data_IF_923782861348
#
_entry.id   IF_923782861348
#
_cell.length_a   1.000
_cell.length_b   1.000
_cell.length_c   1.000
_cell.angle_alpha   90.00
_cell.angle_beta   90.00
_cell.angle_gamma   90.00
#
_symmetry.space_group_name_H-M   'P 1'
#
loop_
_entity.id
_entity.type
_entity.pdbx_description
1 polymer ?
2 non-polymer ?
3 water ?
#
# COMPACT_ATOMS: atom_id res chain seq x y z
N UNK A 30 1.70 -19.36 -15.67
CA UNK A 30 0.31 -19.19 -15.22
C UNK A 30 0.22 -19.05 -13.71
N UNK A 31 -0.47 -18.02 -13.23
CA UNK A 31 -0.57 -17.73 -11.81
C UNK A 31 -2.03 -17.80 -11.40
N UNK A 32 -2.32 -18.63 -10.40
CA UNK A 32 -3.69 -19.00 -10.05
C UNK A 32 -4.13 -18.30 -8.76
N UNK A 33 -5.31 -17.69 -8.80
CA UNK A 33 -5.84 -16.95 -7.67
C UNK A 33 -6.70 -17.84 -6.79
N UNK A 34 -6.46 -17.81 -5.49
CA UNK A 34 -7.30 -18.45 -4.49
C UNK A 34 -7.80 -17.37 -3.54
N UNK A 35 -9.05 -17.46 -3.10
CA UNK A 35 -9.64 -16.48 -2.20
C UNK A 35 -9.83 -17.09 -0.83
N UNK A 36 -9.37 -16.39 0.21
CA UNK A 36 -9.46 -16.87 1.59
C UNK A 36 -9.83 -15.70 2.48
N UNK A 37 -9.98 -15.99 3.78
CA UNK A 37 -10.33 -14.93 4.72
C UNK A 37 -9.75 -15.25 6.08
N UNK A 38 -9.60 -14.20 6.90
CA UNK A 38 -9.19 -14.34 8.29
C UNK A 38 -9.95 -13.33 9.13
N UNK A 39 -9.96 -13.57 10.44
CA UNK A 39 -10.56 -12.65 11.40
C UNK A 39 -9.53 -11.58 11.79
N UNK A 40 -9.70 -10.38 11.25
CA UNK A 40 -8.88 -9.25 11.65
C UNK A 40 -9.28 -8.72 13.01
N UNK A 41 -8.60 -7.66 13.42
CA UNK A 41 -8.85 -7.11 14.75
C UNK A 41 -10.29 -6.60 14.83
N UNK A 42 -10.94 -6.81 15.97
CA UNK A 42 -12.34 -6.47 16.08
C UNK A 42 -13.29 -7.45 15.43
N UNK A 43 -12.81 -8.64 15.10
CA UNK A 43 -13.56 -9.72 14.46
C UNK A 43 -14.09 -9.35 13.07
N UNK A 44 -13.55 -8.29 12.46
CA UNK A 44 -13.93 -7.94 11.09
C UNK A 44 -13.40 -9.00 10.14
N UNK A 45 -14.25 -9.41 9.20
CA UNK A 45 -13.88 -10.46 8.24
C UNK A 45 -13.01 -9.89 7.14
N UNK A 46 -11.74 -10.30 7.12
CA UNK A 46 -10.77 -9.81 6.13
C UNK A 46 -10.63 -10.85 5.03
N UNK A 47 -10.97 -10.46 3.81
CA UNK A 47 -10.83 -11.32 2.64
C UNK A 47 -9.47 -11.04 1.99
N UNK A 48 -8.80 -12.08 1.50
CA UNK A 48 -7.54 -11.86 0.80
C UNK A 48 -7.39 -12.87 -0.33
N UNK A 49 -6.64 -12.48 -1.36
CA UNK A 49 -6.26 -13.37 -2.46
C UNK A 49 -4.86 -13.95 -2.25
N UNK A 50 -4.67 -15.19 -2.66
CA UNK A 50 -3.36 -15.82 -2.78
C UNK A 50 -3.15 -16.17 -4.24
N UNK A 51 -2.18 -15.52 -4.87
CA UNK A 51 -1.79 -15.82 -6.24
C UNK A 51 -0.55 -16.70 -6.19
N UNK A 52 -0.63 -17.88 -6.78
CA UNK A 52 0.43 -18.87 -6.74
C UNK A 52 0.82 -19.26 -8.16
N UNK A 53 2.09 -19.13 -8.55
CA UNK A 53 2.51 -19.55 -9.89
C UNK A 53 2.88 -21.03 -9.94
N UNK A 54 3.04 -21.52 -11.16
CA UNK A 54 3.45 -22.90 -11.44
C UNK A 54 4.97 -23.05 -11.49
N UNK A 55 5.68 -22.46 -10.54
CA UNK A 55 7.10 -22.69 -10.40
C UNK A 55 7.40 -22.76 -8.91
N UNK A 56 8.55 -23.32 -8.58
CA UNK A 56 8.95 -23.36 -7.18
C UNK A 56 8.87 -21.94 -6.62
N UNK A 57 8.26 -21.75 -5.45
CA UNK A 57 8.15 -20.38 -4.90
C UNK A 57 9.53 -19.78 -4.65
N UNK A 58 9.75 -18.59 -5.20
CA UNK A 58 11.00 -17.88 -4.97
C UNK A 58 10.94 -16.94 -3.77
N UNK A 59 9.75 -16.43 -3.44
CA UNK A 59 9.52 -15.55 -2.30
C UNK A 59 8.02 -15.34 -2.19
N UNK A 60 7.58 -14.85 -1.03
CA UNK A 60 6.20 -14.39 -0.88
C UNK A 60 6.18 -12.87 -0.89
N UNK A 61 5.11 -12.32 -1.46
CA UNK A 61 4.86 -10.88 -1.55
C UNK A 61 3.56 -10.59 -0.82
N UNK A 62 3.61 -9.70 0.17
CA UNK A 62 2.42 -9.31 0.92
C UNK A 62 2.10 -7.88 0.53
N UNK A 63 0.91 -7.68 -0.03
CA UNK A 63 0.57 -6.47 -0.77
C UNK A 63 -0.59 -5.73 -0.12
N UNK A 64 -0.43 -4.42 0.08
CA UNK A 64 -1.40 -3.54 0.73
C UNK A 64 -1.84 -2.46 -0.24
N UNK A 65 -3.11 -2.51 -0.66
CA UNK A 65 -3.67 -1.48 -1.54
C UNK A 65 -3.89 -0.17 -0.76
N UNK A 66 -4.35 0.86 -1.48
CA UNK A 66 -4.51 2.18 -0.93
C UNK A 66 -5.96 2.53 -0.60
N UNK A 67 -6.17 3.82 -0.35
CA UNK A 67 -7.47 4.35 0.08
C UNK A 67 -8.57 4.05 -0.91
N UNK A 68 -9.64 3.43 -0.41
CA UNK A 68 -10.88 3.30 -1.16
C UNK A 68 -10.87 2.31 -2.29
N UNK A 69 -9.74 1.65 -2.56
CA UNK A 69 -9.69 0.65 -3.63
C UNK A 69 -9.73 -0.74 -3.00
N UNK A 70 -9.11 -1.74 -3.63
CA UNK A 70 -9.14 -3.10 -3.12
C UNK A 70 -8.13 -3.93 -3.92
N UNK A 71 -7.93 -5.18 -3.47
CA UNK A 71 -6.85 -6.02 -3.99
C UNK A 71 -7.10 -6.49 -5.42
N UNK A 72 -8.35 -6.58 -5.86
CA UNK A 72 -8.58 -6.98 -7.24
C UNK A 72 -8.24 -5.87 -8.24
N UNK A 73 -7.83 -4.68 -7.81
CA UNK A 73 -7.25 -3.75 -8.77
C UNK A 73 -5.78 -4.08 -9.05
N UNK A 74 -5.29 -5.22 -8.55
CA UNK A 74 -3.88 -5.60 -8.60
C UNK A 74 -3.65 -6.92 -9.32
N UNK A 75 -4.68 -7.47 -9.98
CA UNK A 75 -4.57 -8.75 -10.67
C UNK A 75 -3.30 -8.79 -11.54
N UNK A 76 -3.08 -7.74 -12.33
CA UNK A 76 -1.95 -7.75 -13.25
C UNK A 76 -0.61 -7.65 -12.53
N UNK A 77 -0.58 -7.03 -11.36
CA UNK A 77 0.68 -6.93 -10.61
C UNK A 77 1.07 -8.29 -10.06
N UNK A 78 0.10 -9.02 -9.50
CA UNK A 78 0.35 -10.36 -9.01
C UNK A 78 0.72 -11.32 -10.14
N UNK A 79 0.10 -11.15 -11.31
CA UNK A 79 0.44 -12.03 -12.42
C UNK A 79 1.87 -11.79 -12.89
N UNK A 80 2.28 -10.53 -12.93
CA UNK A 80 3.65 -10.22 -13.32
C UNK A 80 4.64 -10.66 -12.23
N UNK A 81 4.28 -10.49 -10.96
CA UNK A 81 5.12 -11.03 -9.89
C UNK A 81 5.18 -12.55 -9.96
N UNK A 82 4.04 -13.19 -10.24
CA UNK A 82 4.00 -14.64 -10.35
C UNK A 82 4.86 -15.18 -11.48
N UNK A 83 4.97 -14.44 -12.58
CA UNK A 83 5.84 -14.87 -13.68
C UNK A 83 7.30 -14.95 -13.24
N UNK A 84 7.69 -14.16 -12.24
CA UNK A 84 9.01 -14.26 -11.63
C UNK A 84 9.05 -15.25 -10.46
N UNK A 85 8.08 -16.15 -10.36
CA UNK A 85 8.08 -17.16 -9.31
C UNK A 85 7.71 -16.66 -7.92
N UNK A 86 7.06 -15.51 -7.83
CA UNK A 86 6.71 -14.91 -6.56
C UNK A 86 5.23 -15.18 -6.26
N UNK A 87 4.94 -15.57 -5.02
CA UNK A 87 3.58 -15.82 -4.55
C UNK A 87 3.08 -14.55 -3.87
N UNK A 88 1.96 -14.01 -4.34
CA UNK A 88 1.43 -12.75 -3.81
C UNK A 88 0.20 -12.98 -2.94
N UNK A 89 0.25 -12.47 -1.71
CA UNK A 89 -0.88 -12.39 -0.78
C UNK A 89 -1.38 -10.95 -0.78
N UNK A 90 -2.68 -10.74 -1.07
CA UNK A 90 -3.23 -9.40 -1.12
C UNK A 90 -4.59 -9.33 -0.43
N UNK A 91 -4.67 -8.54 0.65
CA UNK A 91 -5.89 -8.40 1.42
C UNK A 91 -6.71 -7.19 0.98
N UNK A 92 -8.04 -7.31 1.12
CA UNK A 92 -8.91 -6.13 1.12
C UNK A 92 -8.89 -5.58 2.54
N UNK A 93 -8.34 -4.39 2.73
CA UNK A 93 -8.32 -3.80 4.06
C UNK A 93 -9.76 -3.76 4.61
N UNK A 94 -9.86 -3.73 5.94
CA UNK A 94 -11.15 -3.50 6.58
C UNK A 94 -11.83 -2.30 5.94
N UNK A 95 -13.14 -2.40 5.74
CA UNK A 95 -13.85 -1.29 5.17
C UNK A 95 -13.63 -1.10 3.69
N UNK A 96 -13.07 -2.11 3.01
CA UNK A 96 -12.80 -2.05 1.58
C UNK A 96 -13.20 -3.36 0.91
N UNK A 97 -13.53 -3.27 -0.37
CA UNK A 97 -13.64 -4.43 -1.23
C UNK A 97 -14.63 -5.44 -0.69
N UNK A 98 -14.17 -6.68 -0.61
CA UNK A 98 -14.94 -7.80 -0.11
C UNK A 98 -14.85 -7.97 1.41
N UNK A 99 -13.97 -7.23 2.07
CA UNK A 99 -13.82 -7.36 3.51
C UNK A 99 -14.98 -6.68 4.24
N UNK A 100 -15.18 -7.08 5.49
CA UNK A 100 -16.20 -6.49 6.32
C UNK A 100 -15.79 -5.13 6.85
N UNK A 101 -16.60 -4.64 7.78
CA UNK A 101 -16.41 -3.36 8.42
C UNK A 101 -17.06 -2.23 7.65
N UNK A 102 -17.37 -1.15 8.38
CA UNK A 102 -17.91 0.03 7.75
C UNK A 102 -16.93 0.59 6.73
N UNK A 103 -17.46 1.00 5.58
CA UNK A 103 -16.62 1.47 4.49
C UNK A 103 -15.69 2.58 4.96
N UNK A 104 -14.45 2.53 4.46
CA UNK A 104 -13.31 3.38 4.79
C UNK A 104 -13.26 3.86 6.24
N UNK A 105 -13.71 3.05 7.17
CA UNK A 105 -13.64 3.38 8.60
C UNK A 105 -12.39 2.75 9.21
N UNK A 106 -11.58 3.57 9.87
CA UNK A 106 -10.51 3.10 10.75
C UNK A 106 -10.35 4.13 11.88
N UNK A 107 -10.00 3.66 13.07
CA UNK A 107 -9.76 4.58 14.17
C UNK A 107 -8.29 4.69 14.57
N UNK A 108 -7.40 3.84 14.07
CA UNK A 108 -5.99 3.95 14.39
C UNK A 108 -5.17 3.20 13.34
N UNK A 109 -3.95 3.69 13.07
CA UNK A 109 -3.09 3.03 12.07
C UNK A 109 -2.84 1.57 12.46
N UNK A 110 -2.83 1.28 13.76
CA UNK A 110 -2.55 -0.07 14.24
C UNK A 110 -3.60 -1.09 13.82
N UNK A 111 -4.83 -0.65 13.53
CA UNK A 111 -5.83 -1.56 12.96
C UNK A 111 -5.36 -2.11 11.63
N UNK A 112 -4.88 -1.22 10.75
CA UNK A 112 -4.38 -1.66 9.44
C UNK A 112 -3.13 -2.50 9.58
N UNK A 113 -2.20 -2.10 10.46
CA UNK A 113 -0.92 -2.81 10.55
C UNK A 113 -1.09 -4.16 11.25
N UNK A 114 -2.02 -4.26 12.22
CA UNK A 114 -2.32 -5.54 12.82
C UNK A 114 -2.77 -6.55 11.78
N UNK A 115 -3.75 -6.15 10.95
CA UNK A 115 -4.27 -7.05 9.93
C UNK A 115 -3.20 -7.37 8.89
N UNK A 116 -2.39 -6.38 8.51
CA UNK A 116 -1.27 -6.66 7.64
C UNK A 116 -0.34 -7.67 8.28
N UNK A 117 -0.07 -7.51 9.59
CA UNK A 117 0.84 -8.43 10.28
C UNK A 117 0.27 -9.83 10.32
N UNK A 118 -1.05 -9.95 10.49
CA UNK A 118 -1.69 -11.27 10.46
C UNK A 118 -1.47 -11.97 9.11
N UNK A 119 -1.60 -11.22 8.00
CA UNK A 119 -1.40 -11.80 6.68
C UNK A 119 0.08 -12.14 6.42
N UNK A 120 1.00 -11.31 6.92
CA UNK A 120 2.42 -11.67 6.87
C UNK A 120 2.67 -13.00 7.57
N UNK A 121 2.02 -13.22 8.72
CA UNK A 121 2.21 -14.47 9.45
C UNK A 121 1.67 -15.68 8.70
N UNK A 122 0.51 -15.52 8.06
CA UNK A 122 -0.05 -16.58 7.22
C UNK A 122 0.92 -16.98 6.12
N UNK A 123 1.43 -15.98 5.39
CA UNK A 123 2.37 -16.29 4.31
C UNK A 123 3.67 -16.87 4.87
N UNK A 124 4.12 -16.41 6.04
CA UNK A 124 5.35 -16.94 6.63
C UNK A 124 5.18 -18.40 7.01
N UNK A 125 4.03 -18.75 7.61
CA UNK A 125 3.81 -20.15 7.98
C UNK A 125 3.60 -21.04 6.76
N UNK A 126 3.04 -20.50 5.69
CA UNK A 126 2.77 -21.35 4.53
C UNK A 126 4.01 -21.54 3.66
N UNK A 127 4.87 -20.52 3.54
CA UNK A 127 6.13 -20.65 2.80
C UNK A 127 7.28 -20.28 3.72
N UNK A 128 7.59 -21.14 4.70
CA UNK A 128 8.82 -20.95 5.44
C UNK A 128 10.00 -21.19 4.51
N UNK A 129 11.11 -20.54 4.81
CA UNK A 129 12.25 -20.62 3.91
C UNK A 129 12.18 -19.72 2.69
N UNK A 130 11.09 -18.97 2.51
CA UNK A 130 10.99 -17.96 1.46
C UNK A 130 11.33 -16.58 2.03
N UNK A 131 12.01 -15.77 1.23
CA UNK A 131 12.16 -14.37 1.58
C UNK A 131 10.78 -13.68 1.57
N UNK A 132 10.68 -12.57 2.29
CA UNK A 132 9.39 -11.91 2.51
C UNK A 132 9.44 -10.47 2.00
N UNK A 133 8.63 -10.19 0.99
CA UNK A 133 8.54 -8.87 0.36
C UNK A 133 7.24 -8.22 0.82
N UNK A 134 7.33 -7.02 1.37
CA UNK A 134 6.13 -6.24 1.71
C UNK A 134 6.00 -5.08 0.72
N UNK A 135 4.83 -4.98 0.08
CA UNK A 135 4.58 -4.05 -1.02
C UNK A 135 3.31 -3.27 -0.75
N UNK A 136 3.37 -1.96 -0.93
CA UNK A 136 2.24 -1.11 -0.61
C UNK A 136 2.19 0.11 -1.48
N UNK A 137 0.98 0.54 -1.84
CA UNK A 137 0.77 1.70 -2.70
C UNK A 137 -0.09 2.72 -1.97
N UNK A 138 0.37 3.97 -1.95
CA UNK A 138 -0.39 5.13 -1.49
C UNK A 138 -0.70 4.93 -0.01
N UNK A 139 -1.97 4.85 0.41
CA UNK A 139 -2.27 4.52 1.80
C UNK A 139 -1.63 3.19 2.20
N UNK A 140 -1.69 2.20 1.31
CA UNK A 140 -1.04 0.93 1.59
C UNK A 140 0.45 1.08 1.78
N UNK A 141 1.05 2.07 1.11
CA UNK A 141 2.46 2.38 1.34
C UNK A 141 2.72 2.94 2.73
N UNK A 142 1.82 3.82 3.21
CA UNK A 142 1.89 4.26 4.60
C UNK A 142 1.74 3.11 5.59
N UNK A 143 0.80 2.19 5.32
CA UNK A 143 0.61 1.03 6.18
C UNK A 143 1.87 0.16 6.21
N UNK A 144 2.50 -0.04 5.05
CA UNK A 144 3.66 -0.93 4.97
C UNK A 144 4.89 -0.29 5.60
N UNK A 145 5.05 1.03 5.43
CA UNK A 145 6.11 1.73 6.14
C UNK A 145 5.91 1.63 7.65
N UNK A 146 4.69 1.89 8.12
CA UNK A 146 4.38 1.84 9.54
C UNK A 146 4.62 0.45 10.10
N UNK A 147 4.10 -0.57 9.43
CA UNK A 147 4.44 -1.95 9.77
C UNK A 147 5.96 -2.16 9.80
N UNK A 148 6.66 -1.59 8.81
CA UNK A 148 8.07 -1.89 8.67
C UNK A 148 8.92 -1.33 9.80
N UNK A 149 8.65 -0.09 10.20
CA UNK A 149 9.40 0.47 11.33
C UNK A 149 8.96 -0.17 12.64
N UNK A 150 7.75 -0.72 12.72
CA UNK A 150 7.33 -1.42 13.94
C UNK A 150 7.98 -2.80 14.04
N UNK A 151 8.27 -3.45 12.92
CA UNK A 151 8.81 -4.81 12.92
C UNK A 151 9.97 -4.90 11.93
N UNK A 152 11.07 -4.16 12.18
CA UNK A 152 12.11 -4.03 11.14
C UNK A 152 12.71 -5.34 10.72
N UNK A 153 12.59 -6.38 11.55
CA UNK A 153 13.25 -7.64 11.33
C UNK A 153 12.31 -8.70 10.80
N UNK A 154 11.08 -8.34 10.46
CA UNK A 154 10.06 -9.33 10.15
C UNK A 154 9.75 -9.46 8.67
N UNK A 155 10.55 -8.84 7.81
CA UNK A 155 10.42 -8.98 6.36
C UNK A 155 11.82 -8.80 5.80
N UNK A 156 12.00 -9.11 4.50
CA UNK A 156 13.32 -9.03 3.88
C UNK A 156 13.46 -7.88 2.89
N UNK A 157 12.42 -7.59 2.11
CA UNK A 157 12.47 -6.54 1.12
C UNK A 157 11.19 -5.72 1.21
N UNK A 158 11.31 -4.40 1.03
CA UNK A 158 10.15 -3.52 0.99
C UNK A 158 10.08 -2.78 -0.34
N UNK A 159 8.87 -2.67 -0.89
CA UNK A 159 8.60 -1.95 -2.14
C UNK A 159 7.38 -1.05 -1.95
N UNK A 160 7.57 0.25 -2.11
CA UNK A 160 6.55 1.26 -1.86
C UNK A 160 6.24 2.02 -3.15
N UNK A 161 4.97 2.02 -3.53
CA UNK A 161 4.48 2.83 -4.65
C UNK A 161 3.83 4.08 -4.09
N UNK A 162 4.35 5.26 -4.47
CA UNK A 162 3.89 6.56 -4.02
C UNK A 162 3.38 6.53 -2.58
N UNK A 163 4.21 6.12 -1.62
CA UNK A 163 3.71 5.91 -0.26
C UNK A 163 3.20 7.18 0.40
N UNK A 164 2.09 7.03 1.13
CA UNK A 164 1.48 8.14 1.87
C UNK A 164 2.14 8.21 3.25
N UNK A 165 3.36 8.76 3.28
CA UNK A 165 4.15 8.87 4.50
C UNK A 165 4.30 10.31 4.97
N UNK A 166 3.61 11.26 4.33
CA UNK A 166 3.70 12.67 4.74
C UNK A 166 2.35 13.36 4.53
N UNK A 167 1.27 12.72 5.00
CA UNK A 167 -0.07 13.26 4.81
C UNK A 167 -0.23 14.67 5.37
N UNK A 168 0.57 15.04 6.38
CA UNK A 168 0.49 16.38 6.92
C UNK A 168 0.84 17.43 5.87
N UNK A 169 1.63 17.05 4.86
CA UNK A 169 1.89 17.93 3.74
C UNK A 169 0.75 17.94 2.74
N UNK A 170 -0.21 17.04 2.87
CA UNK A 170 -1.29 16.93 1.91
C UNK A 170 -2.59 17.61 2.36
N UNK A 171 -2.78 17.85 3.64
CA UNK A 171 -4.00 18.45 4.17
C UNK A 171 -3.71 19.83 4.73
N UNK A 172 -4.73 20.69 4.70
CA UNK A 172 -4.63 22.00 5.31
C UNK A 172 -4.47 21.86 6.83
N UNK A 173 -3.99 22.92 7.51
CA UNK A 173 -4.01 22.90 8.97
C UNK A 173 -5.40 22.66 9.54
N UNK A 174 -6.44 23.20 8.90
CA UNK A 174 -7.81 23.00 9.38
C UNK A 174 -8.22 21.53 9.25
N UNK A 175 -7.90 20.90 8.12
CA UNK A 175 -8.22 19.50 7.95
C UNK A 175 -7.43 18.66 8.94
N UNK A 176 -6.18 19.04 9.22
CA UNK A 176 -5.33 18.26 10.12
C UNK A 176 -5.90 18.23 11.54
N UNK A 177 -6.25 19.39 12.10
CA UNK A 177 -6.78 19.39 13.46
C UNK A 177 -8.12 18.65 13.50
N UNK A 178 -8.94 18.82 12.45
CA UNK A 178 -10.23 18.14 12.40
C UNK A 178 -10.06 16.64 12.48
N UNK A 179 -9.18 16.08 11.63
CA UNK A 179 -8.93 14.65 11.62
C UNK A 179 -8.39 14.18 12.96
N UNK A 180 -7.44 14.93 13.53
CA UNK A 180 -6.79 14.48 14.75
C UNK A 180 -7.76 14.49 15.93
N UNK A 181 -8.70 15.42 15.96
CA UNK A 181 -9.64 15.48 17.07
C UNK A 181 -10.87 14.57 16.88
N UNK A 182 -11.25 14.28 15.64
CA UNK A 182 -12.46 13.50 15.36
C UNK A 182 -12.22 12.05 14.95
N UNK A 183 -11.01 11.71 14.50
CA UNK A 183 -10.77 10.42 13.90
C UNK A 183 -11.04 9.22 14.80
N UNK A 184 -11.02 9.40 16.12
CA UNK A 184 -11.36 8.30 17.00
C UNK A 184 -12.85 8.29 17.35
N UNK A 185 -13.47 9.45 17.58
CA UNK A 185 -14.88 9.46 17.97
C UNK A 185 -15.80 9.41 16.74
N UNK A 186 -15.48 10.13 15.66
CA UNK A 186 -16.34 10.09 14.47
C UNK A 186 -15.48 9.76 13.25
N UNK A 187 -14.95 8.53 13.16
CA UNK A 187 -13.96 8.22 12.12
C UNK A 187 -14.52 8.24 10.70
N UNK A 188 -15.85 8.17 10.54
CA UNK A 188 -16.46 8.27 9.22
C UNK A 188 -16.77 9.67 8.75
N UNK A 189 -16.49 10.70 9.54
CA UNK A 189 -16.83 12.06 9.13
C UNK A 189 -15.94 12.51 7.97
N UNK A 190 -16.52 12.98 6.87
CA UNK A 190 -15.70 13.43 5.74
C UNK A 190 -14.96 14.73 6.04
N UNK A 191 -13.67 14.76 5.69
CA UNK A 191 -12.84 15.91 5.97
C UNK A 191 -12.17 16.48 4.74
N UNK A 192 -12.11 15.76 3.62
CA UNK A 192 -11.21 16.14 2.54
C UNK A 192 -11.66 15.52 1.23
N UNK A 193 -11.90 16.35 0.23
CA UNK A 193 -12.21 15.83 -1.09
C UNK A 193 -10.95 15.31 -1.77
N UNK A 194 -11.14 14.37 -2.68
CA UNK A 194 -10.03 13.74 -3.40
C UNK A 194 -10.32 13.84 -4.90
N UNK A 195 -9.29 14.20 -5.67
CA UNK A 195 -9.42 14.33 -7.12
C UNK A 195 -9.09 12.98 -7.74
N UNK A 196 -10.13 12.22 -8.08
CA UNK A 196 -9.92 10.88 -8.63
C UNK A 196 -9.35 10.92 -10.05
N UNK A 197 -9.55 12.00 -10.79
CA UNK A 197 -8.93 12.06 -12.11
C UNK A 197 -7.40 12.13 -12.05
N UNK A 198 -6.83 12.25 -10.87
CA UNK A 198 -5.38 12.30 -10.74
C UNK A 198 -4.74 10.92 -10.54
N UNK A 199 -5.55 9.85 -10.46
CA UNK A 199 -4.97 8.54 -10.13
C UNK A 199 -4.17 7.99 -11.30
N UNK A 200 -4.54 8.35 -12.54
CA UNK A 200 -3.83 7.88 -13.71
C UNK A 200 -4.12 8.84 -14.86
N UNK A 201 -3.19 8.94 -15.80
CA UNK A 201 -3.51 9.75 -16.98
C UNK A 201 -4.15 8.94 -18.09
N UNK A 202 -4.40 7.64 -17.87
CA UNK A 202 -5.18 6.85 -18.80
C UNK A 202 -6.66 7.02 -18.46
N UNK A 203 -7.47 7.65 -19.33
CA UNK A 203 -8.90 7.80 -19.04
C UNK A 203 -9.56 6.49 -18.72
N UNK A 204 -9.09 5.39 -19.31
CA UNK A 204 -9.74 4.12 -19.06
C UNK A 204 -9.56 3.68 -17.62
N UNK A 205 -8.43 4.05 -17.00
CA UNK A 205 -8.18 3.67 -15.62
C UNK A 205 -9.11 4.45 -14.69
N UNK A 206 -9.18 5.76 -14.89
CA UNK A 206 -10.12 6.60 -14.15
C UNK A 206 -11.54 6.06 -14.30
N UNK A 207 -11.98 5.88 -15.55
CA UNK A 207 -13.32 5.36 -15.80
C UNK A 207 -13.56 4.03 -15.09
N UNK A 208 -12.57 3.12 -15.14
CA UNK A 208 -12.71 1.83 -14.45
C UNK A 208 -12.83 2.00 -12.94
N UNK A 209 -12.10 2.98 -12.39
CA UNK A 209 -12.27 3.28 -10.97
C UNK A 209 -13.67 3.83 -10.70
N UNK A 210 -14.11 4.79 -11.52
CA UNK A 210 -15.37 5.47 -11.25
C UNK A 210 -16.55 4.54 -11.38
N UNK A 211 -16.45 3.48 -12.18
CA UNK A 211 -17.58 2.55 -12.37
C UNK A 211 -17.48 1.29 -11.50
N UNK A 212 -16.47 1.18 -10.66
CA UNK A 212 -16.30 0.01 -9.80
C UNK A 212 -17.24 0.12 -8.60
N UNK A 213 -18.20 -0.80 -8.44
CA UNK A 213 -19.15 -0.68 -7.30
C UNK A 213 -18.52 -0.98 -5.95
N UNK A 214 -17.26 -1.41 -5.91
CA UNK A 214 -16.57 -1.79 -4.69
C UNK A 214 -15.61 -0.73 -4.16
N UNK A 215 -15.34 0.32 -4.93
CA UNK A 215 -14.39 1.34 -4.51
C UNK A 215 -15.16 2.51 -3.89
N UNK A 216 -14.45 3.30 -3.09
CA UNK A 216 -15.04 4.42 -2.37
C UNK A 216 -15.05 5.64 -3.28
N UNK A 217 -16.23 6.18 -3.53
CA UNK A 217 -16.35 7.38 -4.36
C UNK A 217 -16.60 8.64 -3.52
N UNK A 218 -16.52 8.53 -2.20
CA UNK A 218 -16.73 9.66 -1.32
C UNK A 218 -15.46 10.40 -1.00
N UNK A 219 -15.52 11.20 0.07
CA UNK A 219 -14.44 12.04 0.55
C UNK A 219 -13.54 11.27 1.53
N UNK A 220 -12.37 11.82 1.81
CA UNK A 220 -11.45 11.22 2.77
C UNK A 220 -12.05 11.34 4.17
N UNK A 221 -12.23 10.25 4.91
CA UNK A 221 -12.82 10.35 6.25
C UNK A 221 -11.78 10.72 7.31
N UNK A 222 -12.30 11.21 8.46
CA UNK A 222 -11.44 11.67 9.54
C UNK A 222 -10.58 10.54 10.09
N UNK A 223 -11.15 9.34 10.18
CA UNK A 223 -10.40 8.20 10.66
C UNK A 223 -9.14 7.93 9.87
N UNK A 224 -9.27 7.71 8.56
CA UNK A 224 -8.09 7.46 7.75
C UNK A 224 -7.15 8.66 7.79
N UNK A 225 -7.72 9.87 7.82
CA UNK A 225 -6.90 11.07 7.92
C UNK A 225 -6.02 11.06 9.16
N UNK A 226 -6.60 10.78 10.32
CA UNK A 226 -5.79 10.69 11.53
C UNK A 226 -4.75 9.58 11.42
N UNK A 227 -5.16 8.40 10.93
CA UNK A 227 -4.24 7.28 10.85
C UNK A 227 -3.06 7.61 9.97
N UNK A 228 -3.30 8.27 8.84
CA UNK A 228 -2.19 8.66 7.97
C UNK A 228 -1.35 9.76 8.61
N UNK A 229 -1.97 10.64 9.39
CA UNK A 229 -1.21 11.67 10.11
C UNK A 229 -0.30 11.06 11.16
N UNK A 230 -0.76 10.00 11.83
CA UNK A 230 0.10 9.25 12.75
C UNK A 230 1.39 8.82 12.05
N UNK A 231 1.26 8.28 10.84
CA UNK A 231 2.42 7.84 10.08
C UNK A 231 3.28 9.02 9.68
N UNK A 232 2.67 10.06 9.12
CA UNK A 232 3.43 11.16 8.58
C UNK A 232 4.19 11.94 9.64
N UNK A 233 3.53 12.20 10.77
CA UNK A 233 4.16 13.06 11.78
C UNK A 233 5.42 12.44 12.35
N UNK A 234 5.51 11.12 12.42
CA UNK A 234 6.65 10.47 13.03
C UNK A 234 7.58 9.82 12.01
N UNK A 235 7.35 10.03 10.70
CA UNK A 235 8.19 9.41 9.67
C UNK A 235 9.67 9.74 9.80
N UNK A 236 10.08 11.00 10.00
CA UNK A 236 11.53 11.28 10.02
C UNK A 236 12.31 10.56 11.10
N UNK A 237 11.76 10.31 12.30
CA UNK A 237 12.54 9.50 13.24
C UNK A 237 12.19 8.02 13.28
N UNK A 238 11.04 7.64 12.75
CA UNK A 238 10.81 6.20 12.66
C UNK A 238 11.67 5.61 11.55
N UNK A 239 11.89 6.36 10.47
CA UNK A 239 12.53 5.79 9.30
C UNK A 239 13.97 5.30 9.52
N UNK A 240 14.80 5.91 10.37
CA UNK A 240 16.15 5.34 10.57
C UNK A 240 16.13 3.91 11.09
N UNK A 241 15.00 3.44 11.64
CA UNK A 241 14.83 2.06 12.05
C UNK A 241 14.60 1.09 10.88
N UNK A 242 14.28 1.60 9.69
CA UNK A 242 14.24 0.75 8.50
C UNK A 242 15.66 0.39 8.12
N UNK A 243 15.97 -0.91 8.18
CA UNK A 243 17.29 -1.40 7.75
C UNK A 243 17.23 -2.21 6.48
N UNK A 244 16.13 -2.93 6.24
CA UNK A 244 16.03 -3.81 5.10
C UNK A 244 16.03 -3.00 3.80
N UNK A 245 16.38 -3.63 2.67
CA UNK A 245 16.38 -2.89 1.40
C UNK A 245 15.02 -2.29 1.09
N UNK A 246 15.02 -1.16 0.39
CA UNK A 246 13.80 -0.43 0.09
C UNK A 246 13.85 0.08 -1.34
N UNK A 247 12.76 -0.12 -2.06
CA UNK A 247 12.55 0.44 -3.39
C UNK A 247 11.33 1.36 -3.34
N UNK A 248 11.47 2.58 -3.83
CA UNK A 248 10.33 3.47 -3.93
C UNK A 248 10.10 3.79 -5.39
N UNK A 249 8.82 3.75 -5.80
CA UNK A 249 8.41 4.14 -7.14
C UNK A 249 7.52 5.36 -7.01
N UNK A 250 7.62 6.28 -7.96
CA UNK A 250 6.84 7.50 -7.89
C UNK A 250 6.82 8.19 -9.25
N UNK A 251 5.62 8.51 -9.72
CA UNK A 251 5.50 9.30 -10.95
C UNK A 251 5.73 10.78 -10.66
N UNK A 252 6.42 11.45 -11.58
CA UNK A 252 6.77 12.85 -11.33
C UNK A 252 5.56 13.77 -11.45
N UNK A 253 4.56 13.43 -12.29
CA UNK A 253 3.33 14.20 -12.39
C UNK A 253 2.26 13.77 -11.39
N UNK A 254 2.64 13.01 -10.37
CA UNK A 254 1.72 12.62 -9.30
C UNK A 254 1.26 13.89 -8.60
N UNK A 255 0.00 14.27 -8.79
CA UNK A 255 -0.55 15.39 -8.03
C UNK A 255 -1.45 14.95 -6.89
N UNK A 256 -1.55 13.65 -6.63
CA UNK A 256 -2.14 13.17 -5.38
C UNK A 256 -1.11 13.14 -4.26
N UNK A 257 0.05 12.56 -4.51
CA UNK A 257 1.13 12.60 -3.54
C UNK A 257 2.37 13.18 -4.20
N UNK A 258 2.74 14.42 -3.89
CA UNK A 258 3.90 15.03 -4.55
C UNK A 258 5.15 14.18 -4.39
N UNK A 259 5.89 14.04 -5.50
CA UNK A 259 7.07 13.17 -5.51
C UNK A 259 8.06 13.60 -4.44
N UNK A 260 8.10 14.90 -4.10
CA UNK A 260 8.98 15.42 -3.05
C UNK A 260 8.92 14.59 -1.78
N UNK A 261 7.71 14.17 -1.37
CA UNK A 261 7.59 13.30 -0.22
C UNK A 261 8.46 12.06 -0.31
N UNK A 262 8.54 11.44 -1.49
CA UNK A 262 9.35 10.23 -1.64
C UNK A 262 10.84 10.54 -1.55
N UNK A 263 11.28 11.61 -2.22
CA UNK A 263 12.67 12.03 -2.12
C UNK A 263 13.07 12.20 -0.67
N UNK A 264 12.22 12.88 0.12
CA UNK A 264 12.52 13.08 1.54
C UNK A 264 12.60 11.75 2.29
N UNK A 265 11.73 10.78 1.95
CA UNK A 265 11.69 9.51 2.67
C UNK A 265 12.99 8.71 2.49
N UNK A 266 13.54 8.66 1.27
CA UNK A 266 14.73 7.86 1.07
C UNK A 266 15.94 8.48 1.76
N UNK A 267 15.86 9.76 2.13
CA UNK A 267 16.94 10.39 2.88
C UNK A 267 16.86 10.06 4.37
N UNK A 268 15.66 9.80 4.87
CA UNK A 268 15.48 9.53 6.30
C UNK A 268 15.65 8.07 6.66
N UNK A 269 15.49 7.15 5.70
CA UNK A 269 15.55 5.72 6.01
C UNK A 269 16.97 5.33 6.38
N UNK A 270 17.09 4.41 7.33
CA UNK A 270 18.40 3.93 7.73
C UNK A 270 19.05 3.05 6.69
N UNK A 271 18.25 2.33 5.91
CA UNK A 271 18.78 1.36 4.95
C UNK A 271 19.78 1.98 3.99
N UNK A 272 20.92 1.29 3.80
CA UNK A 272 21.89 1.72 2.78
C UNK A 272 21.44 1.36 1.37
N UNK A 273 20.74 0.23 1.24
CA UNK A 273 20.21 -0.24 -0.05
C UNK A 273 18.81 0.32 -0.26
N UNK A 274 18.75 1.54 -0.77
CA UNK A 274 17.49 2.24 -0.97
C UNK A 274 17.57 3.00 -2.29
N UNK A 275 16.50 2.90 -3.08
CA UNK A 275 16.43 3.61 -4.35
C UNK A 275 15.05 4.20 -4.53
N UNK A 276 15.00 5.39 -5.10
CA UNK A 276 13.77 5.99 -5.60
C UNK A 276 13.86 5.96 -7.11
N UNK A 277 12.92 5.27 -7.74
CA UNK A 277 12.74 5.28 -9.19
C UNK A 277 11.64 6.28 -9.50
N UNK A 278 12.03 7.41 -10.10
CA UNK A 278 11.07 8.38 -10.57
C UNK A 278 10.75 8.09 -12.02
N UNK A 279 9.46 8.07 -12.34
CA UNK A 279 9.03 7.82 -13.69
C UNK A 279 8.51 9.13 -14.26
N UNK A 280 9.24 9.75 -15.18
CA UNK A 280 8.87 11.10 -15.65
C UNK A 280 7.50 11.09 -16.31
N UNK A 281 6.62 11.97 -15.83
CA UNK A 281 5.34 12.17 -16.47
C UNK A 281 4.23 11.22 -16.09
N UNK A 282 4.49 10.24 -15.23
CA UNK A 282 3.43 9.32 -14.82
C UNK A 282 2.61 9.95 -13.70
N UNK A 283 1.35 9.53 -13.59
CA UNK A 283 0.51 10.00 -12.51
C UNK A 283 0.68 9.10 -11.28
N UNK A 284 -0.32 9.11 -10.40
CA UNK A 284 -0.19 8.55 -9.06
C UNK A 284 0.01 7.03 -9.09
N UNK A 285 -0.89 6.30 -9.74
CA UNK A 285 -0.86 4.83 -9.79
C UNK A 285 0.09 4.39 -10.90
N UNK A 286 1.39 4.34 -10.58
CA UNK A 286 2.39 3.92 -11.57
C UNK A 286 2.11 2.52 -12.10
N UNK A 287 1.48 1.65 -11.29
CA UNK A 287 1.17 0.27 -11.68
C UNK A 287 0.00 0.16 -12.65
N UNK A 288 -0.77 1.23 -12.84
CA UNK A 288 -1.88 1.22 -13.77
C UNK A 288 -1.65 2.13 -14.95
N UNK A 289 -0.51 2.84 -14.99
CA UNK A 289 -0.22 3.81 -16.03
C UNK A 289 0.12 3.09 -17.33
N UNK A 290 0.16 3.81 -18.46
CA UNK A 290 0.59 3.15 -19.71
C UNK A 290 1.93 2.45 -19.60
N UNK A 291 2.87 3.00 -18.82
CA UNK A 291 4.20 2.44 -18.68
C UNK A 291 4.27 1.32 -17.66
N UNK A 292 3.11 0.81 -17.22
CA UNK A 292 3.07 -0.08 -16.07
C UNK A 292 3.94 -1.31 -16.25
N UNK A 293 4.11 -1.80 -17.48
CA UNK A 293 4.94 -2.97 -17.69
C UNK A 293 6.41 -2.66 -17.50
N UNK A 294 6.82 -1.42 -17.76
CA UNK A 294 8.20 -1.05 -17.45
C UNK A 294 8.39 -0.89 -15.96
N UNK A 295 7.43 -0.23 -15.30
CA UNK A 295 7.49 -0.09 -13.85
C UNK A 295 7.60 -1.47 -13.20
N UNK A 296 6.78 -2.42 -13.66
CA UNK A 296 6.80 -3.75 -13.09
C UNK A 296 8.09 -4.49 -13.45
N UNK A 297 8.59 -4.30 -14.67
CA UNK A 297 9.90 -4.85 -15.04
C UNK A 297 10.98 -4.38 -14.07
N UNK A 298 10.97 -3.08 -13.72
CA UNK A 298 11.93 -2.56 -12.76
C UNK A 298 11.77 -3.22 -11.40
N UNK A 299 10.52 -3.38 -10.94
CA UNK A 299 10.28 -3.98 -9.63
C UNK A 299 10.79 -5.42 -9.61
N UNK A 300 10.43 -6.20 -10.63
CA UNK A 300 10.86 -7.60 -10.73
C UNK A 300 12.38 -7.70 -10.75
N UNK A 301 13.05 -6.84 -11.51
CA UNK A 301 14.52 -6.86 -11.55
C UNK A 301 15.11 -6.56 -10.18
N UNK A 302 14.66 -5.46 -9.55
CA UNK A 302 15.13 -5.09 -8.22
C UNK A 302 14.96 -6.24 -7.23
N UNK A 303 13.74 -6.83 -7.18
CA UNK A 303 13.47 -7.94 -6.27
C UNK A 303 14.31 -9.17 -6.60
N UNK A 304 14.27 -9.61 -7.87
CA UNK A 304 14.91 -10.87 -8.26
C UNK A 304 16.36 -10.92 -7.83
N UNK A 305 17.11 -9.83 -8.01
CA UNK A 305 18.53 -9.89 -7.75
C UNK A 305 18.87 -9.80 -6.27
N UNK A 306 17.89 -9.51 -5.40
CA UNK A 306 18.07 -9.45 -3.96
C UNK A 306 17.58 -10.70 -3.24
N UNK A 307 16.99 -11.66 -3.95
CA UNK A 307 16.61 -12.92 -3.32
C UNK A 307 17.86 -13.76 -3.03
#
# INVERSE_FOLDING_TARGET
MSYYHHHHHHDYDIPTTENLYFQGAMGSMTTTRTERNFAGIGDVRIVYDVWTPDTAPQAVVVLAHGLGEHARRYDHVAQRLGAAGLVTYALDHRGHGRSGGARVLVRDISEYTADFDTLVGIATREYPGCKRIVLGHSMGGGIVFAYGVERPDNYDLMVLSAPAVAAQDLVSPVVAVAAKLLGVVVPGLPVQELDFTAISRDPEVVQAYNTDPLVHHGRVPAGIGRALLQVGETMPRRAPALTAPLLVLHGTDDRLIPIEGSRRLVECVGSADVQLKEYPGLYHEVFNEPERNQVLDDVVAWLTERL
#
